data_IF_470681012639
#
_entry.id   IF_470681012639
#
_cell.length_a   1.000
_cell.length_b   1.000
_cell.length_c   1.000
_cell.angle_alpha   90.00
_cell.angle_beta   90.00
_cell.angle_gamma   90.00
#
_symmetry.space_group_name_H-M   'P 1'
#
loop_
_entity.id
_entity.type
_entity.pdbx_description
1 polymer ?
#
# COMPACT_ATOMS: atom_id res chain seq x y z
N UNK A 1 12.12 -4.25 5.23
CA UNK A 1 12.13 -3.18 3.96
C UNK A 1 12.40 -4.06 3.13
N UNK A 2 13.35 -4.94 2.63
CA UNK A 2 13.92 -5.16 1.08
C UNK A 2 12.54 -5.60 0.36
N UNK A 3 11.65 -6.91 1.02
CA UNK A 3 10.34 -7.46 0.37
C UNK A 3 9.47 -6.37 -0.09
N UNK A 4 9.41 -5.27 0.23
CA UNK A 4 8.96 -4.08 0.13
C UNK A 4 8.76 -3.62 -1.15
N UNK A 5 9.84 -3.07 -1.00
CA UNK A 5 10.65 -2.71 -2.27
C UNK A 5 10.82 -3.44 -3.82
N UNK A 6 11.33 -4.72 -3.26
CA UNK A 6 10.70 -5.74 -4.22
C UNK A 6 9.94 -5.92 -4.77
N UNK A 7 8.71 -6.27 -3.79
CA UNK A 7 7.26 -6.00 -4.53
C UNK A 7 6.84 -5.14 -5.08
N UNK A 8 7.23 -3.88 -4.51
CA UNK A 8 6.65 -2.33 -6.02
C UNK A 8 7.39 -2.50 -7.11
N UNK A 9 9.36 -2.61 -7.56
CA UNK A 9 9.45 -3.03 -7.95
C UNK A 9 9.19 -3.68 -9.34
N UNK A 10 8.73 -5.16 -8.80
CA UNK A 10 8.25 -6.06 -10.02
C UNK A 10 6.88 -5.55 -10.02
N UNK A 11 5.72 -4.53 -9.61
CA UNK A 11 4.45 -4.67 -9.72
C UNK A 11 4.24 -2.93 -10.15
N UNK A 12 5.17 -2.15 -9.93
CA UNK A 12 5.15 -0.54 -10.16
C UNK A 12 6.27 -0.01 -10.74
N UNK A 13 7.09 -0.63 -11.57
CA UNK A 13 7.97 -0.38 -12.13
C UNK A 13 7.94 1.13 -12.85
N UNK A 14 6.41 1.20 -13.41
CA UNK A 14 6.52 2.79 -14.42
C UNK A 14 6.07 3.30 -13.47
N UNK A 15 5.01 2.87 -12.64
CA UNK A 15 4.62 4.06 -11.34
C UNK A 15 5.94 4.53 -10.74
N UNK A 16 6.82 3.90 -10.08
CA UNK A 16 7.99 4.47 -9.66
C UNK A 16 8.93 5.02 -10.35
N UNK A 17 9.16 4.88 -11.47
CA UNK A 17 9.89 5.29 -12.28
C UNK A 17 9.46 6.98 -12.70
N UNK A 18 7.77 7.21 -13.19
CA UNK A 18 7.74 8.61 -12.73
C UNK A 18 7.42 9.01 -11.95
N UNK A 19 7.07 8.30 -10.44
CA UNK A 19 7.10 9.47 -9.20
C UNK A 19 8.69 9.57 -8.89
N UNK A 20 9.57 8.98 -9.24
CA UNK A 20 11.09 9.17 -9.07
C UNK A 20 11.53 10.79 -9.89
N UNK A 21 10.85 10.74 -11.02
CA UNK A 21 11.38 11.86 -12.10
C UNK A 21 10.18 12.86 -11.78
N UNK A 22 9.68 13.04 -10.75
CA UNK A 22 8.28 13.80 -10.78
C UNK A 22 7.45 14.34 -11.61
N UNK A 23 6.67 12.82 -12.80
CA UNK A 23 6.12 13.11 -14.00
C UNK A 23 5.13 12.81 -13.57
N UNK A 24 3.90 12.82 -14.27
CA UNK A 24 2.50 12.74 -14.12
C UNK A 24 2.61 10.56 -14.33
N UNK A 25 1.48 10.56 -13.89
CA UNK A 25 1.46 8.52 -14.02
C UNK A 25 0.83 8.36 -15.23
N UNK A 26 0.87 7.18 -15.73
CA UNK A 26 0.60 6.71 -16.67
C UNK A 26 -1.24 7.02 -16.55
N UNK A 27 -1.96 7.14 -17.61
CA UNK A 27 -3.34 7.51 -17.65
C UNK A 27 -4.52 6.40 -17.32
N UNK A 28 -3.42 5.02 -17.08
CA UNK A 28 -4.26 3.70 -16.72
C UNK A 28 -3.98 3.31 -15.49
N UNK A 29 -3.18 3.98 -15.04
CA UNK A 29 -2.36 3.37 -13.78
C UNK A 29 -3.35 3.54 -12.82
N UNK A 30 -3.28 1.81 -11.81
CA UNK A 30 -4.34 2.09 -10.71
C UNK A 30 -4.11 2.47 -9.58
N UNK A 31 -2.78 3.73 -9.55
CA UNK A 31 -2.22 4.11 -8.62
C UNK A 31 -2.86 5.72 -8.30
N UNK A 32 -3.18 6.47 -9.82
CA UNK A 32 -3.21 7.63 -10.51
C UNK A 32 -4.09 8.34 -9.76
N UNK A 33 -5.41 7.58 -9.23
CA UNK A 33 -6.75 8.02 -8.69
C UNK A 33 -6.35 8.28 -6.56
N UNK A 34 -5.04 7.74 -6.74
CA UNK A 34 -4.68 7.73 -4.94
C UNK A 34 -3.65 8.44 -3.88
N UNK A 35 -3.53 9.90 -5.03
CA UNK A 35 -2.33 10.63 -4.75
C UNK A 35 -1.33 10.08 -4.23
N UNK A 36 -0.56 8.81 -4.99
CA UNK A 36 0.52 8.27 -4.54
C UNK A 36 1.70 9.02 -4.75
N UNK A 37 2.57 8.51 -3.73
CA UNK A 37 4.30 9.09 -3.52
C UNK A 37 4.96 8.52 -2.93
N UNK A 38 6.07 8.67 -3.02
CA UNK A 38 7.60 8.30 -2.52
C UNK A 38 7.62 8.79 -1.30
N UNK A 39 8.07 7.54 0.07
CA UNK A 39 8.36 8.32 0.98
C UNK A 39 10.06 8.13 1.17
N UNK A 40 11.05 8.69 2.44
CA UNK A 40 11.97 8.35 2.41
C UNK A 40 12.71 7.11 2.10
N UNK A 41 12.14 6.10 1.86
CA UNK A 41 12.61 4.67 1.78
C UNK A 41 12.47 4.24 0.72
N UNK A 42 11.73 5.24 -0.69
CA UNK A 42 11.36 5.09 -1.84
C UNK A 42 10.21 4.12 -2.22
N UNK A 43 9.34 3.64 -1.15
CA UNK A 43 8.27 2.90 -1.05
C UNK A 43 7.20 4.38 -1.28
N UNK A 44 6.23 3.33 -2.51
CA UNK A 44 5.06 4.54 -2.56
C UNK A 44 3.80 4.13 -1.96
N UNK A 45 3.22 5.29 -1.17
CA UNK A 45 2.48 5.62 -0.60
C UNK A 45 0.98 5.81 -1.01
N UNK A 46 0.06 6.12 -0.42
CA UNK A 46 -0.88 6.57 -0.66
C UNK A 46 -1.71 7.69 0.04
N UNK A 47 -1.49 8.84 -0.85
CA UNK A 47 -2.28 10.19 0.24
C UNK A 47 -3.69 9.71 0.91
N UNK A 48 -3.62 10.16 2.16
CA UNK A 48 -5.11 10.70 2.92
C UNK A 48 -5.85 11.99 3.25
N UNK A 49 -7.06 11.77 3.19
CA UNK A 49 -7.76 12.75 3.82
C UNK A 49 -7.74 13.17 5.57
N UNK A 50 -6.81 12.03 5.91
CA UNK A 50 -6.40 12.18 7.38
C UNK A 50 -4.76 12.62 7.63
N UNK A 51 -4.17 13.09 6.73
CA UNK A 51 -2.78 13.81 6.56
C UNK A 51 -2.58 14.11 7.82
N UNK A 52 -2.95 15.26 8.26
CA UNK A 52 -3.12 16.30 9.33
C UNK A 52 -3.59 15.59 10.61
N UNK A 53 -3.93 14.44 10.77
CA UNK A 53 -4.48 14.17 12.35
C UNK A 53 -3.30 13.14 13.07
N UNK A 54 -3.10 14.41 13.99
CA UNK A 54 -2.10 14.26 14.71
C UNK A 54 -2.08 13.23 15.80
N UNK A 55 -3.37 12.50 16.41
CA UNK A 55 -2.99 11.27 17.22
C UNK A 55 -3.07 9.73 16.09
N UNK A 56 -2.45 10.25 15.61
CA UNK A 56 -2.48 8.72 14.10
C UNK A 56 -0.81 8.21 13.48
N UNK A 57 -0.94 7.05 13.75
CA UNK A 57 0.54 6.40 12.58
C UNK A 57 0.85 6.68 11.52
N UNK A 58 1.85 6.96 10.88
CA UNK A 58 2.13 7.68 10.02
C UNK A 58 2.19 6.49 8.89
N UNK A 59 1.69 5.52 9.14
CA UNK A 59 1.68 4.09 8.57
C UNK A 59 0.36 4.16 7.92
N UNK A 60 -0.83 4.34 9.04
CA UNK A 60 -1.97 4.47 9.28
C UNK A 60 -2.28 5.76 8.17
N UNK A 61 -1.81 6.94 8.33
CA UNK A 61 -1.99 7.98 7.45
C UNK A 61 -1.46 7.96 6.14
N UNK A 62 -0.49 7.45 5.83
CA UNK A 62 0.05 7.10 4.47
C UNK A 62 0.06 5.72 4.26
N UNK A 63 -0.29 5.01 3.85
CA UNK A 63 -0.14 3.82 4.29
C UNK A 63 0.61 2.96 2.45
N UNK A 64 1.36 1.93 3.00
CA UNK A 64 2.35 1.74 1.58
C UNK A 64 1.36 1.01 0.64
N UNK A 65 1.28 1.07 -0.32
CA UNK A 65 0.73 0.42 -1.59
C UNK A 65 1.12 -1.18 -1.77
N UNK A 66 0.45 -2.23 -1.66
CA UNK A 66 0.76 -3.71 -2.17
C UNK A 66 -0.65 -3.95 -3.39
N UNK A 67 0.29 -4.78 -4.59
CA UNK A 67 -0.43 -5.39 -5.65
C UNK A 67 -1.07 -6.69 -4.60
N UNK A 68 -1.97 -6.80 -4.89
CA UNK A 68 -3.00 -8.07 -4.76
C UNK A 68 -2.45 -9.40 -4.63
N UNK A 69 -2.01 -9.50 -5.90
CA UNK A 69 -1.47 -10.96 -6.68
C UNK A 69 -0.31 -11.29 -6.64
N UNK A 70 0.48 -10.39 -5.99
CA UNK A 70 2.09 -10.49 -5.28
C UNK A 70 1.72 -11.39 -4.38
N UNK A 71 2.90 -12.87 -4.48
CA UNK A 71 3.30 -13.39 -3.48
C UNK A 71 3.28 -13.09 -1.62
N UNK A 72 4.01 -12.44 -1.76
CA UNK A 72 4.50 -11.66 -0.38
C UNK A 72 3.28 -10.80 0.12
N UNK A 73 2.34 -10.24 -0.79
CA UNK A 73 0.85 -9.81 0.09
C UNK A 73 0.18 -10.53 0.12
N UNK A 74 -0.04 -12.34 -0.69
CA UNK A 74 -1.05 -13.25 -0.21
C UNK A 74 -0.38 -13.98 1.07
N UNK A 75 1.25 -14.05 1.20
CA UNK A 75 1.39 -14.12 2.54
C UNK A 75 1.03 -13.49 3.41
N UNK A 76 1.19 -12.06 3.26
CA UNK A 76 0.86 -11.32 4.36
C UNK A 76 -0.79 -11.05 4.88
N UNK A 77 -1.97 -11.26 3.73
CA UNK A 77 -2.96 -11.58 4.00
C UNK A 77 -3.10 -12.82 4.81
N UNK A 78 -2.27 -14.11 4.46
CA UNK A 78 -2.72 -15.03 5.14
C UNK A 78 -2.28 -15.09 6.54
N UNK A 79 -1.27 -14.21 6.76
CA UNK A 79 -1.04 -14.00 8.50
C UNK A 79 -2.08 -13.31 9.10
N UNK A 80 -2.56 -12.31 8.31
CA UNK A 80 -3.64 -11.43 9.22
C UNK A 80 -5.13 -12.09 9.08
N UNK A 81 -5.30 -13.10 8.50
CA UNK A 81 -5.98 -13.91 8.63
C UNK A 81 -5.98 -15.45 9.42
N UNK A 82 -4.80 -15.81 9.84
CA UNK A 82 -4.74 -16.48 10.60
C UNK A 82 -5.13 -15.76 12.00
N UNK A 83 -4.41 -14.68 12.31
CA UNK A 83 -4.08 -13.84 13.45
C UNK A 83 -5.55 -13.60 13.92
N UNK A 84 -6.67 -13.28 12.97
CA UNK A 84 -7.84 -13.02 13.38
C UNK A 84 -8.80 -13.55 14.03
N UNK A 85 -8.02 -15.64 13.26
CA UNK A 85 -9.08 -15.90 13.78
C UNK A 85 -10.58 -16.45 13.10
N UNK A 86 -11.81 -16.12 14.33
CA UNK A 86 -12.55 -16.13 13.38
C UNK A 86 -13.64 -14.80 13.78
N UNK A 87 -12.21 -13.47 13.52
CA UNK A 87 -13.10 -12.09 13.39
C UNK A 87 -13.19 -12.09 11.74
N UNK A 88 -14.41 -11.09 11.29
CA UNK A 88 -14.34 -11.37 10.30
C UNK A 88 -13.98 -10.42 8.81
N UNK A 89 -14.01 -10.95 7.93
CA UNK A 89 -13.17 -10.45 6.90
C UNK A 89 -12.76 -8.67 7.40
N UNK A 90 -13.65 -7.77 7.36
CA UNK A 90 -13.94 -6.41 7.57
C UNK A 90 -12.68 -6.36 9.21
N UNK A 91 -12.48 -6.88 9.99
CA UNK A 91 -11.63 -6.84 10.68
C UNK A 91 -10.25 -7.16 10.46
N UNK A 92 -9.87 -7.76 9.54
CA UNK A 92 -8.88 -8.33 8.57
C UNK A 92 -8.46 -7.06 7.74
N UNK A 93 -9.25 -6.62 7.15
CA UNK A 93 -9.40 -5.65 5.87
C UNK A 93 -8.86 -3.59 7.06
N UNK A 94 -9.41 -3.95 7.95
CA UNK A 94 -8.93 -2.33 9.04
C UNK A 94 -7.86 -2.87 9.84
N UNK A 95 -7.52 -4.13 10.09
CA UNK A 95 -6.09 -4.56 10.85
C UNK A 95 -5.12 -4.31 9.18
N UNK A 96 -5.23 -4.45 8.79
CA UNK A 96 -4.13 -4.11 7.23
C UNK A 96 -4.09 -2.58 6.83
N UNK A 97 -5.36 -2.13 6.28
CA UNK A 97 -5.17 -0.85 5.88
C UNK A 97 -4.57 0.35 7.39
N UNK A 98 -4.45 -0.06 8.43
CA UNK A 98 -3.81 0.25 9.70
C UNK A 98 -1.72 0.66 8.63
N UNK A 99 -1.70 0.20 7.84
CA UNK A 99 -0.17 -0.36 7.62
C UNK A 99 -0.05 -0.21 5.75
N UNK A 100 -1.12 -0.70 4.95
CA UNK A 100 -0.71 -1.44 3.86
C UNK A 100 -2.31 -1.31 2.77
N UNK A 101 -2.18 -0.92 1.79
CA UNK A 101 -3.09 -0.30 1.25
C UNK A 101 -2.93 -1.41 -0.19
N UNK A 102 -3.50 -2.56 0.30
CA UNK A 102 -3.68 -3.41 -0.72
C UNK A 102 -4.64 -3.38 -1.89
N UNK A 103 -4.49 -3.09 -2.99
CA UNK A 103 -5.19 -2.48 -3.87
C UNK A 103 -6.21 -3.80 -4.85
N UNK A 104 -7.73 -3.46 -4.58
CA UNK A 104 -8.64 -4.25 -5.06
C UNK A 104 -9.11 -4.93 -3.63
N UNK A 105 -8.66 -5.10 -2.54
CA UNK A 105 -9.00 -5.50 -1.54
C UNK A 105 -10.04 -4.73 -0.91
N UNK A 106 -11.57 -5.26 -1.04
CA UNK A 106 -12.66 -5.25 -0.41
C UNK A 106 -13.12 -6.40 0.46
#
# INVERSE_FOLDING_TARGET
>A
LQWLCRTQAEAFDEELSCLRQKKPLPTGSRLASLDPFLDDNGLIRVGSRIGEAENVTYDTKFPIVLPPEHPYTKLLLGKYHLWARHQGKETILNAIRQKYWVLRAR
#
